data_IF_624251166460
#
_entry.id   IF_624251166460
#
_cell.length_a   1.000
_cell.length_b   1.000
_cell.length_c   1.000
_cell.angle_alpha   90.00
_cell.angle_beta   90.00
_cell.angle_gamma   90.00
#
_symmetry.space_group_name_H-M   'P 1'
#
loop_
_entity.id
_entity.type
_entity.pdbx_description
1 polymer ?
#
# COMPACT_ATOMS: atom_id res chain seq x y z
N UNK A 1 -23.12 -53.49 7.57
CA UNK A 1 -22.05 -53.35 7.32
C UNK A 1 -20.98 -53.22 8.71
N UNK A 2 -20.57 -54.39 9.55
CA UNK A 2 -19.80 -53.65 11.12
C UNK A 2 -18.65 -53.68 10.21
N UNK A 3 -18.05 -52.06 11.28
CA UNK A 3 -17.00 -51.11 11.43
C UNK A 3 -16.14 -52.11 11.96
N UNK A 4 -14.98 -52.46 11.25
CA UNK A 4 -13.71 -52.65 11.56
C UNK A 4 -13.12 -52.22 13.15
N UNK A 5 -13.10 -52.57 14.35
CA UNK A 5 -12.53 -52.07 15.37
C UNK A 5 -11.02 -52.95 15.62
N UNK A 6 -10.10 -51.45 16.09
CA UNK A 6 -8.60 -51.64 16.51
C UNK A 6 -9.05 -51.40 17.84
N UNK A 7 -8.08 -52.12 18.67
CA UNK A 7 -7.84 -51.26 19.93
C UNK A 7 -6.56 -50.34 20.00
N UNK A 8 -7.59 -48.66 20.63
CA UNK A 8 -6.74 -47.68 20.63
C UNK A 8 -5.07 -47.64 20.93
N UNK A 9 -4.68 -48.94 22.05
CA UNK A 9 -2.93 -48.83 22.09
C UNK A 9 -2.19 -49.32 21.00
N UNK A 10 -3.20 -49.67 20.11
CA UNK A 10 -2.25 -50.22 18.73
C UNK A 10 -2.45 -49.05 17.51
N UNK A 11 -2.86 -48.32 18.08
CA UNK A 11 -3.03 -46.87 17.07
C UNK A 11 -1.91 -45.63 17.67
N UNK A 12 -1.22 -44.94 16.76
CA UNK A 12 -0.57 -43.84 17.40
C UNK A 12 -1.24 -42.48 16.84
N UNK A 13 -0.90 -41.93 17.47
CA UNK A 13 -1.34 -40.18 17.20
C UNK A 13 -0.62 -39.75 15.42
N UNK A 14 -1.75 -39.02 14.61
CA UNK A 14 -1.73 -38.88 13.27
C UNK A 14 -0.64 -37.23 13.30
N UNK A 15 -0.42 -37.45 12.20
CA UNK A 15 0.23 -36.07 11.58
C UNK A 15 -0.48 -34.53 11.78
N UNK A 16 -1.57 -34.43 12.87
CA UNK A 16 -2.21 -33.60 12.71
C UNK A 16 -2.44 -32.18 12.76
N UNK A 17 -2.39 -31.21 11.45
CA UNK A 17 -1.82 -29.95 11.63
C UNK A 17 -2.50 -28.97 12.67
N UNK A 18 -3.09 -29.44 12.94
CA UNK A 18 -3.65 -28.72 14.33
C UNK A 18 -3.42 -28.72 15.31
N UNK A 19 -2.78 -27.37 15.78
CA UNK A 19 -1.95 -27.28 16.97
C UNK A 19 -2.53 -26.86 18.40
N UNK A 20 -3.88 -26.30 18.31
CA UNK A 20 -4.67 -25.74 19.50
C UNK A 20 -5.94 -26.37 19.29
N UNK A 21 -6.32 -27.48 20.87
CA UNK A 21 -7.48 -27.53 21.00
C UNK A 21 -8.23 -27.02 22.15
N UNK A 22 -9.70 -27.17 22.25
CA UNK A 22 -10.00 -26.22 23.76
C UNK A 22 -10.49 -27.34 24.34
N UNK A 23 -9.65 -26.83 25.52
CA UNK A 23 -9.69 -27.81 26.80
C UNK A 23 -11.70 -27.81 26.95
N UNK A 24 -12.15 -27.19 26.74
CA UNK A 24 -13.88 -27.37 27.25
C UNK A 24 -14.51 -27.89 26.69
N UNK A 25 -14.43 -28.03 25.29
CA UNK A 25 -14.82 -28.46 23.87
C UNK A 25 -14.08 -30.22 23.63
N UNK A 26 -13.04 -30.38 24.15
CA UNK A 26 -12.48 -31.82 24.17
C UNK A 26 -13.07 -32.72 25.64
N UNK A 27 -13.79 -31.35 26.61
CA UNK A 27 -13.47 -32.41 27.71
C UNK A 27 -15.34 -32.84 27.63
N UNK A 28 -16.11 -32.04 26.84
CA UNK A 28 -17.21 -32.46 26.38
C UNK A 28 -17.33 -33.67 25.45
N UNK A 29 -16.49 -33.40 24.58
CA UNK A 29 -16.00 -34.72 23.58
C UNK A 29 -15.86 -35.69 24.49
N UNK A 30 -14.87 -35.77 25.68
CA UNK A 30 -14.10 -36.94 26.05
C UNK A 30 -15.87 -37.97 26.61
N UNK A 31 -16.35 -36.66 27.38
CA UNK A 31 -17.59 -37.20 28.21
C UNK A 31 -19.23 -38.17 27.53
N UNK A 32 -18.59 -37.40 26.34
CA UNK A 32 -20.05 -38.34 25.23
C UNK A 32 -19.10 -39.19 24.64
N UNK A 33 -18.18 -39.54 24.61
CA UNK A 33 -17.71 -40.82 24.22
C UNK A 33 -17.71 -41.31 25.56
N UNK A 34 -17.42 -41.46 26.43
CA UNK A 34 -17.85 -41.84 27.90
C UNK A 34 -18.72 -42.74 28.01
N UNK A 35 -20.06 -42.06 27.21
CA UNK A 35 -21.46 -42.36 27.75
C UNK A 35 -21.75 -43.09 26.22
N UNK A 36 -21.77 -43.13 25.38
CA UNK A 36 -22.25 -43.08 23.90
C UNK A 36 -20.92 -44.04 23.26
N UNK A 37 -20.05 -43.82 23.54
CA UNK A 37 -19.02 -44.74 22.87
C UNK A 37 -18.36 -44.09 21.59
N UNK A 38 -17.08 -44.50 20.83
CA UNK A 38 -16.83 -43.63 19.35
C UNK A 38 -17.94 -44.07 18.25
N UNK A 39 -19.15 -43.19 18.14
CA UNK A 39 -19.88 -43.52 16.81
C UNK A 39 -19.62 -43.11 15.87
N UNK A 40 -18.59 -41.98 15.23
CA UNK A 40 -17.58 -41.72 14.16
C UNK A 40 -16.60 -42.98 13.90
N UNK A 41 -16.65 -43.70 13.14
CA UNK A 41 -14.69 -44.06 13.07
C UNK A 41 -13.91 -43.04 12.45
N UNK A 42 -12.78 -44.11 13.19
CA UNK A 42 -11.39 -43.58 13.02
C UNK A 42 -10.67 -43.93 11.61
N UNK A 43 -10.06 -42.53 10.86
CA UNK A 43 -9.44 -43.53 9.43
C UNK A 43 -7.94 -43.72 9.87
N UNK A 44 -7.78 -44.45 9.50
CA UNK A 44 -6.49 -44.99 10.36
C UNK A 44 -5.35 -46.04 8.98
N UNK A 45 -4.33 -45.89 9.12
CA UNK A 45 -3.43 -46.79 7.91
C UNK A 45 -2.42 -47.41 8.98
N UNK A 46 -1.94 -48.60 8.35
CA UNK A 46 -1.10 -49.39 9.07
C UNK A 46 0.38 -48.71 8.60
N UNK A 47 1.58 -49.02 9.53
CA UNK A 47 2.07 -48.23 9.22
C UNK A 47 3.47 -49.39 10.15
N UNK A 48 4.74 -49.13 9.92
CA UNK A 48 5.63 -49.97 10.62
C UNK A 48 5.60 -50.17 12.17
N UNK A 49 5.74 -51.22 13.00
CA UNK A 49 5.48 -51.54 14.55
C UNK A 49 6.51 -50.94 15.25
N UNK A 50 5.99 -49.76 15.74
CA UNK A 50 6.49 -49.03 16.73
C UNK A 50 7.43 -49.96 17.92
N UNK A 51 8.12 -49.10 18.89
CA UNK A 51 8.82 -50.15 19.93
C UNK A 51 7.87 -50.25 21.08
N UNK A 52 7.08 -49.56 20.89
CA UNK A 52 5.34 -49.34 22.49
C UNK A 52 4.13 -50.32 21.35
N UNK A 53 4.85 -50.90 20.23
CA UNK A 53 4.01 -51.94 19.35
C UNK A 53 2.52 -51.18 19.13
N UNK A 54 2.76 -50.07 18.57
CA UNK A 54 1.93 -49.42 17.53
C UNK A 54 1.89 -49.64 16.36
N UNK A 55 1.36 -50.21 15.64
CA UNK A 55 1.23 -51.10 13.72
C UNK A 55 -0.20 -50.15 12.56
N UNK A 56 -0.72 -48.92 13.51
CA UNK A 56 -1.32 -47.95 13.05
C UNK A 56 -1.28 -46.81 13.69
N UNK A 57 -1.20 -45.86 12.29
CA UNK A 57 -1.80 -44.66 12.66
C UNK A 57 -2.51 -43.85 12.07
N UNK A 58 -3.09 -42.53 13.17
CA UNK A 58 -4.44 -41.86 12.98
C UNK A 58 -3.80 -40.88 11.75
N UNK A 59 -5.02 -41.24 10.71
CA UNK A 59 -4.94 -39.86 9.22
C UNK A 59 -5.87 -38.96 9.57
N UNK A 60 -7.27 -39.68 10.09
CA UNK A 60 -8.10 -38.83 10.66
C UNK A 60 -9.20 -39.25 11.88
N UNK A 61 -9.43 -37.96 12.69
CA UNK A 61 -10.37 -37.88 13.89
C UNK A 61 -9.73 -38.16 14.85
N UNK A 62 -8.16 -37.34 14.88
CA UNK A 62 -7.37 -37.48 16.25
C UNK A 62 -7.68 -36.81 17.30
N UNK A 63 -9.24 -36.07 17.28
CA UNK A 63 -9.40 -35.08 18.19
C UNK A 63 -10.75 -36.59 19.09
N UNK A 64 -11.40 -37.55 18.54
CA UNK A 64 -11.84 -38.85 18.90
C UNK A 64 -10.72 -40.03 19.64
N UNK A 65 -9.63 -40.23 18.50
CA UNK A 65 -8.66 -40.94 19.22
C UNK A 65 -8.47 -40.46 20.43
N UNK A 66 -8.01 -39.23 20.91
CA UNK A 66 -7.53 -38.56 22.34
C UNK A 66 -8.65 -39.06 23.26
N UNK A 67 -10.20 -38.43 22.60
CA UNK A 67 -11.32 -38.98 23.77
C UNK A 67 -11.92 -39.99 24.12
N UNK A 68 -11.25 -41.20 23.38
CA UNK A 68 -11.36 -42.23 23.33
C UNK A 68 -10.32 -42.94 24.44
N UNK A 69 -9.12 -42.57 24.18
CA UNK A 69 -7.74 -43.02 24.80
C UNK A 69 -8.22 -42.58 26.37
N UNK A 70 -8.54 -41.31 26.09
CA UNK A 70 -8.47 -40.69 27.69
C UNK A 70 -9.90 -40.90 28.55
N UNK A 71 -11.12 -41.51 27.91
CA UNK A 71 -12.21 -42.30 28.54
C UNK A 71 -12.23 -43.69 29.03
N UNK A 72 -11.66 -44.62 27.76
CA UNK A 72 -11.71 -46.00 28.15
C UNK A 72 -10.32 -46.64 28.25
N UNK A 73 -8.99 -46.04 28.12
CA UNK A 73 -8.06 -46.16 28.43
C UNK A 73 -7.35 -47.19 26.57
N UNK A 74 -6.03 -47.78 27.10
CA UNK A 74 -5.55 -48.23 25.55
C UNK A 74 -6.41 -49.29 25.40
N UNK A 75 -7.10 -50.29 26.18
CA UNK A 75 -7.22 -51.72 25.62
C UNK A 75 -9.23 -51.49 25.12
N UNK A 76 -9.32 -50.17 24.98
CA UNK A 76 -11.10 -49.40 24.17
C UNK A 76 -10.69 -50.09 22.82
N UNK A 77 -11.70 -50.93 22.24
CA UNK A 77 -11.95 -51.28 20.65
C UNK A 77 -12.68 -50.17 20.29
N UNK A 78 -11.58 -49.42 18.87
CA UNK A 78 -12.32 -47.91 18.59
C UNK A 78 -12.84 -48.55 16.79
N UNK A 79 -14.22 -48.01 16.82
CA UNK A 79 -14.30 -48.11 15.18
C UNK A 79 -13.79 -47.58 14.17
N UNK A 80 -13.10 -48.40 13.10
CA UNK A 80 -11.83 -47.93 12.49
C UNK A 80 -12.20 -48.08 10.75
N UNK A 81 -11.87 -47.17 9.98
CA UNK A 81 -11.31 -47.85 8.40
C UNK A 81 -9.97 -47.48 8.31
N UNK A 82 -9.39 -48.48 7.93
CA UNK A 82 -8.11 -49.22 7.74
C UNK A 82 -7.83 -49.23 5.98
N UNK A 83 -6.78 -47.61 6.06
CA UNK A 83 -6.45 -47.78 4.44
C UNK A 83 -5.24 -47.28 4.38
N UNK A 84 -4.35 -48.04 3.35
CA UNK A 84 -3.06 -48.24 3.30
C UNK A 84 -2.90 -46.80 2.11
N UNK A 85 -1.56 -46.26 2.68
CA UNK A 85 -1.72 -44.77 2.49
C UNK A 85 -0.31 -44.59 2.57
N UNK A 86 0.60 -43.98 1.46
CA UNK A 86 1.81 -43.27 2.00
C UNK A 86 2.27 -42.32 2.79
N UNK A 87 3.08 -42.11 3.15
CA UNK A 87 3.72 -40.65 3.97
C UNK A 87 2.65 -39.52 3.52
N UNK A 88 3.44 -39.44 2.47
CA UNK A 88 2.79 -38.13 1.81
C UNK A 88 1.28 -37.95 1.47
N UNK A 89 0.61 -39.33 0.97
CA UNK A 89 -0.86 -39.63 0.95
C UNK A 89 -1.67 -39.10 2.01
N UNK A 90 -1.08 -39.75 3.16
CA UNK A 90 -1.50 -39.58 4.56
C UNK A 90 -1.49 -38.11 5.00
N UNK A 91 -0.27 -37.81 5.38
CA UNK A 91 -0.39 -35.76 5.56
C UNK A 91 -1.20 -35.27 4.13
N UNK A 92 -1.85 -35.62 3.61
CA UNK A 92 -2.25 -35.11 2.31
C UNK A 92 -4.28 -35.32 2.86
N UNK A 93 -4.18 -36.19 2.82
CA UNK A 93 -5.70 -36.60 3.04
C UNK A 93 -6.06 -35.89 5.06
N UNK A 94 -5.12 -35.81 5.61
CA UNK A 94 -5.00 -35.30 6.96
C UNK A 94 -5.55 -34.12 6.83
N UNK A 95 -4.57 -33.28 5.63
CA UNK A 95 -4.77 -31.53 5.53
C UNK A 95 -6.39 -31.47 4.94
N UNK A 96 -6.50 -32.01 4.20
CA UNK A 96 -7.89 -31.84 3.27
C UNK A 96 -9.05 -32.00 4.13
N UNK A 97 -9.11 -33.08 4.91
CA UNK A 97 -9.98 -33.36 5.76
C UNK A 97 -10.13 -32.18 6.75
N UNK A 98 -8.89 -31.44 7.48
CA UNK A 98 -9.08 -30.40 8.20
C UNK A 98 -9.76 -29.10 7.40
N UNK A 99 -9.08 -29.20 6.21
CA UNK A 99 -9.52 -27.77 5.04
C UNK A 99 -10.87 -27.61 5.04
N UNK A 100 -11.53 -28.93 5.22
CA UNK A 100 -13.14 -29.25 5.13
C UNK A 100 -14.09 -29.08 6.00
N UNK A 101 -13.44 -28.86 7.11
CA UNK A 101 -13.72 -28.44 8.47
C UNK A 101 -14.08 -26.98 8.46
N UNK A 102 -15.69 -26.29 8.90
CA UNK A 102 -16.31 -25.44 8.85
C UNK A 102 -15.30 -24.08 10.07
N UNK A 103 -14.52 -24.69 10.87
CA UNK A 103 -13.44 -24.35 12.06
C UNK A 103 -11.93 -23.47 11.47
N UNK A 104 -11.91 -23.66 10.35
CA UNK A 104 -10.56 -23.44 9.83
C UNK A 104 -10.06 -21.84 10.06
N UNK A 105 -9.43 -21.01 10.78
CA UNK A 105 -8.69 -20.03 9.95
C UNK A 105 -8.64 -19.45 8.46
N UNK A 106 -8.81 -18.49 7.95
CA UNK A 106 -8.74 -18.24 6.47
C UNK A 106 -7.20 -18.47 6.67
N UNK A 107 -6.38 -17.78 7.66
CA UNK A 107 -4.85 -17.90 7.15
C UNK A 107 -3.92 -19.45 7.60
N UNK A 108 -5.02 -20.47 8.18
CA UNK A 108 -4.58 -21.86 7.94
C UNK A 108 -4.77 -22.04 6.77
N UNK A 109 -5.82 -22.14 6.14
CA UNK A 109 -6.50 -22.25 5.07
C UNK A 109 -5.42 -21.99 3.94
N UNK A 110 -4.79 -20.89 3.75
CA UNK A 110 -3.97 -20.43 3.12
C UNK A 110 -2.29 -21.04 2.79
N UNK A 111 -2.18 -21.08 4.19
CA UNK A 111 -1.08 -21.78 4.28
C UNK A 111 -1.07 -23.51 3.88
N UNK A 112 -2.41 -24.40 3.93
CA UNK A 112 -2.25 -25.68 3.94
C UNK A 112 -2.34 -25.68 2.44
N UNK A 113 -2.94 -24.81 1.91
CA UNK A 113 -3.74 -24.61 0.10
C UNK A 113 -1.90 -24.72 -0.59
N UNK A 114 -1.25 -23.81 -0.15
CA UNK A 114 -0.11 -23.88 -0.55
C UNK A 114 0.82 -25.01 -0.73
N UNK A 115 0.68 -25.29 0.57
CA UNK A 115 1.51 -27.03 0.58
C UNK A 115 1.04 -27.99 -0.48
N UNK A 116 -0.23 -28.35 -0.78
CA UNK A 116 -1.55 -29.04 -1.48
C UNK A 116 -0.79 -28.26 -3.07
N UNK A 117 -0.60 -27.34 -3.40
CA UNK A 117 0.14 -26.93 -4.40
C UNK A 117 1.09 -26.97 -4.23
N UNK A 118 2.38 -27.06 -3.35
CA UNK A 118 3.83 -27.69 -4.02
C UNK A 118 3.89 -29.10 -4.02
N UNK A 119 2.84 -30.05 -3.07
CA UNK A 119 3.10 -31.64 -3.49
C UNK A 119 2.74 -31.53 -4.91
N UNK A 120 1.38 -30.89 -5.25
CA UNK A 120 1.07 -30.83 -7.10
C UNK A 120 1.62 -29.84 -8.20
N UNK A 121 3.54 -29.76 -7.59
CA UNK A 121 4.36 -29.42 -8.40
C UNK A 121 3.94 -27.78 -8.93
N UNK A 122 2.99 -27.42 -8.38
CA UNK A 122 2.28 -26.10 -8.77
C UNK A 122 0.27 -26.38 -9.52
N UNK A 123 0.83 -27.60 -9.80
CA UNK A 123 -0.83 -27.26 -10.07
C UNK A 123 -2.35 -27.18 -9.28
N UNK A 124 -2.29 -25.76 -9.77
CA UNK A 124 -3.26 -24.78 -8.86
C UNK A 124 -4.71 -25.49 -9.68
N UNK A 125 -5.46 -25.87 -10.54
CA UNK A 125 -6.77 -26.62 -10.98
C UNK A 125 -6.61 -28.14 -10.21
N UNK A 126 -5.43 -28.72 -10.31
CA UNK A 126 -5.65 -29.94 -9.12
C UNK A 126 -5.58 -30.06 -7.75
N UNK A 127 -5.28 -28.36 -7.26
CA UNK A 127 -5.03 -28.28 -6.07
C UNK A 127 -6.62 -27.96 -5.15
N UNK A 128 -7.33 -26.92 -6.14
CA UNK A 128 -8.63 -26.38 -6.02
C UNK A 128 -9.48 -27.52 -6.28
N UNK A 129 -9.14 -28.52 -6.97
CA UNK A 129 -10.17 -30.03 -7.14
C UNK A 129 -10.50 -30.90 -5.93
N UNK A 130 -8.69 -30.64 -5.44
CA UNK A 130 -8.74 -31.84 -3.96
C UNK A 130 -9.42 -31.21 -2.82
N UNK A 131 -9.58 -29.82 -2.90
CA UNK A 131 -9.68 -28.49 -2.20
C UNK A 131 -11.67 -28.54 -1.75
N UNK A 132 -12.06 -28.72 -2.94
CA UNK A 132 -13.12 -28.43 -3.38
C UNK A 132 -13.52 -27.32 -3.67
N UNK A 133 -12.38 -26.56 -3.93
CA UNK A 133 -12.71 -24.83 -3.96
C UNK A 133 -12.97 -24.67 -5.95
N UNK A 134 -13.48 -23.53 -5.43
CA UNK A 134 -13.28 -22.83 -7.05
C UNK A 134 -11.85 -22.70 -7.49
N UNK A 135 -11.37 -22.27 -8.30
CA UNK A 135 -10.19 -21.65 -8.71
C UNK A 135 -9.72 -19.87 -7.98
N UNK A 136 -10.65 -19.38 -8.06
CA UNK A 136 -10.70 -18.12 -7.89
C UNK A 136 -10.69 -18.24 -6.23
N UNK A 137 -11.21 -19.11 -5.49
CA UNK A 137 -10.84 -19.62 -3.65
C UNK A 137 -9.77 -19.74 -3.41
N UNK A 138 -8.68 -20.91 -4.24
CA UNK A 138 -7.97 -21.08 -3.73
C UNK A 138 -6.54 -19.72 -4.40
N UNK A 139 -7.21 -19.13 -5.43
CA UNK A 139 -5.90 -18.02 -5.34
C UNK A 139 -6.37 -17.04 -4.17
N UNK A 140 -7.28 -16.70 -4.04
CA UNK A 140 -7.84 -15.33 -3.07
C UNK A 140 -6.71 -16.00 -1.52
N UNK A 141 -7.37 -17.74 -0.99
CA UNK A 141 -6.78 -17.98 0.12
C UNK A 141 -4.92 -17.91 -0.25
N UNK A 142 -4.47 -18.47 -1.13
CA UNK A 142 -2.88 -18.71 -1.63
C UNK A 142 -2.41 -17.29 -1.50
N UNK A 143 -3.09 -15.81 -1.76
CA UNK A 143 -2.72 -14.52 -2.12
C UNK A 143 -2.19 -14.25 -0.46
N UNK A 144 -3.53 -14.56 0.79
CA UNK A 144 -3.15 -14.33 1.97
C UNK A 144 -1.88 -14.47 3.17
N UNK A 145 -0.82 -15.61 2.03
CA UNK A 145 0.64 -15.57 1.82
C UNK A 145 1.57 -14.32 1.68
N UNK A 146 0.58 -12.84 1.26
CA UNK A 146 1.33 -11.93 1.40
C UNK A 146 1.08 -10.71 2.12
N UNK A 147 0.30 -11.82 3.14
CA UNK A 147 -0.05 -10.40 4.21
C UNK A 147 1.55 -10.58 5.37
N UNK A 148 1.24 -9.14 5.97
CA UNK A 148 2.65 -8.96 7.05
C UNK A 148 1.85 -10.27 8.41
N UNK A 149 2.84 -10.18 8.90
CA UNK A 149 2.21 -10.99 10.53
C UNK A 149 1.44 -10.27 11.45
N UNK A 150 1.49 -9.26 11.40
CA UNK A 150 0.31 -7.97 11.79
C UNK A 150 -1.33 -8.52 11.58
N UNK A 151 -1.25 -8.05 10.13
CA UNK A 151 -2.29 -8.45 9.11
C UNK A 151 -3.12 -9.54 9.69
N UNK A 152 -1.88 -10.74 9.53
CA UNK A 152 -2.49 -12.76 9.27
C UNK A 152 -3.16 -12.19 10.92
N UNK A 153 -2.71 -11.91 11.89
CA UNK A 153 -2.99 -12.27 13.53
C UNK A 153 -4.50 -11.42 13.69
N UNK A 154 -4.54 -10.49 12.95
CA UNK A 154 -5.60 -9.76 13.10
C UNK A 154 -6.93 -10.16 12.34
N UNK A 155 -6.44 -10.77 11.66
CA UNK A 155 -7.48 -11.54 10.76
C UNK A 155 -7.85 -12.89 11.46
N UNK A 156 -6.84 -13.46 12.51
CA UNK A 156 -7.25 -14.42 13.20
C UNK A 156 -7.80 -14.65 14.56
N UNK A 157 -7.63 -13.29 15.09
CA UNK A 157 -8.62 -12.06 16.07
C UNK A 157 -9.64 -12.18 15.95
N UNK A 158 -10.09 -12.06 14.44
CA UNK A 158 -11.36 -11.54 13.89
C UNK A 158 -11.18 -10.28 14.03
N UNK A 159 -10.25 -9.53 14.39
CA UNK A 159 -10.39 -8.23 14.55
C UNK A 159 -10.55 -7.06 13.30
N UNK A 160 -10.03 -7.91 11.59
CA UNK A 160 -10.40 -7.47 10.86
C UNK A 160 -11.29 -8.60 9.83
N UNK A 161 -12.07 -8.34 8.92
CA UNK A 161 -12.58 -9.21 8.23
C UNK A 161 -11.86 -9.71 7.07
N UNK A 162 -11.82 -10.89 6.20
CA UNK A 162 -11.68 -11.89 5.25
C UNK A 162 -10.74 -10.40 4.39
N UNK A 163 -11.88 -9.79 3.70
CA UNK A 163 -12.08 -9.08 2.89
C UNK A 163 -11.18 -7.87 2.79
N UNK A 164 -10.86 -7.22 4.08
CA UNK A 164 -10.41 -6.46 4.05
C UNK A 164 -8.16 -7.23 4.21
N UNK A 165 -8.20 -8.10 4.95
CA UNK A 165 -7.25 -9.28 4.67
C UNK A 165 -6.75 -9.44 3.08
N UNK A 166 -7.44 -9.93 2.19
CA UNK A 166 -7.50 -9.87 1.11
C UNK A 166 -6.87 -8.69 -0.26
N UNK A 167 -7.75 -7.35 0.84
CA UNK A 167 -6.92 -6.25 -0.27
C UNK A 167 -5.43 -5.72 0.35
N UNK A 168 -5.41 -5.68 1.41
CA UNK A 168 -4.32 -5.76 2.50
C UNK A 168 -2.80 -6.62 1.51
N UNK A 169 -3.04 -7.72 1.06
CA UNK A 169 -1.95 -9.02 0.53
C UNK A 169 -1.83 -8.41 -1.00
N UNK A 170 -2.59 -7.30 -1.79
CA UNK A 170 -1.91 -6.58 -2.82
C UNK A 170 -1.00 -5.63 -2.50
N UNK A 171 -0.52 -5.22 -1.41
CA UNK A 171 0.24 -3.79 -1.01
C UNK A 171 1.58 -4.54 -0.41
N UNK A 172 2.27 -3.63 -0.43
CA UNK A 172 3.50 -4.20 0.13
C UNK A 172 3.56 -3.99 2.03
N UNK A 173 4.15 -5.07 2.21
CA UNK A 173 3.95 -5.41 3.85
C UNK A 173 4.09 -3.81 4.64
N UNK A 174 5.37 -3.29 4.56
CA UNK A 174 5.31 -1.86 5.17
C UNK A 174 4.50 -1.00 5.18
N UNK A 175 3.45 -0.99 3.85
CA UNK A 175 2.17 -0.19 3.63
C UNK A 175 1.12 -1.00 4.15
N UNK A 176 0.93 -2.21 4.76
CA UNK A 176 -0.10 -2.88 5.43
C UNK A 176 -0.02 -2.79 6.71
N UNK A 177 1.05 -2.64 7.40
CA UNK A 177 1.78 -2.27 8.73
C UNK A 177 0.92 -1.23 9.06
N UNK A 178 1.35 -0.14 7.79
CA UNK A 178 0.52 1.56 8.37
C UNK A 178 -0.90 1.66 8.70
N UNK A 179 -1.66 0.87 7.68
CA UNK A 179 -2.96 1.17 7.16
C UNK A 179 -3.57 0.00 8.10
N UNK A 180 -3.36 -1.21 8.62
CA UNK A 180 -4.02 -1.90 9.99
C UNK A 180 -4.67 -0.91 11.12
N UNK A 181 -3.71 -0.26 11.91
CA UNK A 181 -4.17 0.57 12.68
C UNK A 181 -5.15 1.51 12.67
N UNK A 182 -5.10 2.27 11.53
CA UNK A 182 -6.48 3.02 10.97
C UNK A 182 -7.28 2.31 10.49
N UNK A 183 -7.51 1.15 9.99
CA UNK A 183 -8.41 -0.02 9.47
C UNK A 183 -9.05 -0.09 10.63
N UNK A 184 -8.52 -0.96 12.04
CA UNK A 184 -9.17 -0.99 13.16
C UNK A 184 -9.57 0.00 14.35
N UNK A 185 -9.08 1.24 13.90
CA UNK A 185 -9.71 2.51 14.85
C UNK A 185 -10.43 2.88 14.37
N UNK A 186 -10.99 3.04 13.01
CA UNK A 186 -11.68 3.95 11.97
C UNK A 186 -13.24 2.61 11.84
N UNK A 187 -12.70 1.07 12.26
CA UNK A 187 -13.88 0.53 11.16
C UNK A 187 -13.99 0.54 9.84
N UNK A 188 -13.24 1.17 9.19
CA UNK A 188 -13.46 1.20 7.90
C UNK A 188 -13.83 -0.19 7.52
N UNK A 189 -15.10 0.01 6.53
CA UNK A 189 -15.31 -1.01 5.75
C UNK A 189 -14.79 -1.53 4.62
N UNK A 190 -15.18 -2.61 3.96
CA UNK A 190 -14.02 -3.23 3.18
C UNK A 190 -14.40 -2.25 1.79
N UNK A 191 -15.31 -2.14 1.61
CA UNK A 191 -15.64 -1.20 0.43
C UNK A 191 -14.98 0.29 0.35
N UNK A 192 -14.74 1.07 1.77
CA UNK A 192 -13.96 2.02 1.82
C UNK A 192 -12.71 2.15 1.32
N UNK A 193 -12.03 1.11 2.32
CA UNK A 193 -10.19 0.02 2.03
C UNK A 193 -10.47 0.42 0.71
N UNK A 194 -10.87 -0.56 0.05
CA UNK A 194 -10.76 -0.71 -1.83
C UNK A 194 -10.62 0.65 -2.28
N UNK A 195 -11.45 1.34 -2.03
CA UNK A 195 -11.60 2.78 -2.45
C UNK A 195 -10.80 3.90 -2.32
N UNK A 196 -9.86 3.37 -0.83
CA UNK A 196 -8.65 4.15 -0.83
C UNK A 196 -7.44 3.69 -1.45
N UNK A 197 -7.17 2.28 -1.62
CA UNK A 197 -6.35 1.33 -2.39
C UNK A 197 -6.19 1.82 -4.07
N UNK A 198 -7.75 1.84 -4.35
CA UNK A 198 -7.67 2.19 -5.92
C UNK A 198 -7.63 3.66 -6.15
N UNK A 199 -7.62 4.47 -5.36
CA UNK A 199 -7.09 6.14 -5.42
C UNK A 199 -5.19 6.27 -5.32
N UNK A 200 -5.40 5.60 -4.36
CA UNK A 200 -3.40 5.58 -4.29
C UNK A 200 -2.93 4.64 -5.36
N UNK A 201 -3.24 3.77 -5.94
CA UNK A 201 -2.79 3.18 -6.85
C UNK A 201 -2.41 4.06 -8.21
N UNK A 202 -0.87 3.42 -9.01
CA UNK A 202 -0.59 4.19 -10.15
C UNK A 202 -0.33 3.46 -11.08
N UNK A 203 -1.24 4.38 -12.25
CA UNK A 203 -1.45 3.76 -13.58
C UNK A 203 -0.04 3.56 -14.01
N UNK A 204 -0.16 2.26 -14.71
CA UNK A 204 0.98 1.73 -15.60
C UNK A 204 1.19 2.17 -16.63
N UNK A 205 -0.59 2.48 -16.91
CA UNK A 205 -0.41 3.45 -18.92
C UNK A 205 0.02 4.61 -18.97
N UNK A 206 -0.10 5.32 -17.78
CA UNK A 206 0.84 6.72 -17.57
C UNK A 206 2.10 7.03 -17.44
N UNK A 207 2.91 5.54 -16.92
CA UNK A 207 4.09 5.07 -17.17
C UNK A 207 5.07 5.63 -17.56
N UNK A 208 6.23 6.11 -17.71
CA UNK A 208 7.06 6.39 -18.66
C UNK A 208 8.38 5.20 -18.50
N UNK A 209 8.23 4.34 -17.78
CA UNK A 209 9.25 3.37 -17.82
C UNK A 209 9.39 2.08 -18.23
N UNK A 210 9.82 0.88 -18.06
CA UNK A 210 9.51 -0.11 -19.35
C UNK A 210 8.85 -1.23 -18.82
N UNK A 211 7.67 -1.63 -18.66
CA UNK A 211 6.12 -2.14 -18.12
C UNK A 211 6.55 -4.00 -18.22
N UNK A 212 7.35 -4.24 -19.08
CA UNK A 212 7.92 -5.57 -19.13
C UNK A 212 8.27 -6.86 -17.92
N UNK A 213 8.76 -6.02 -16.60
CA UNK A 213 8.62 -6.74 -15.56
C UNK A 213 7.20 -6.64 -14.61
N UNK A 214 6.49 -5.60 -15.07
CA UNK A 214 5.27 -5.23 -14.80
C UNK A 214 4.19 -6.32 -14.99
N UNK A 215 4.16 -7.28 -16.23
CA UNK A 215 2.87 -7.70 -16.78
C UNK A 215 2.73 -9.08 -15.98
N UNK A 216 4.16 -9.81 -15.15
CA UNK A 216 4.24 -10.68 -14.41
C UNK A 216 4.50 -10.15 -12.76
N UNK A 217 4.47 -8.79 -12.25
CA UNK A 217 4.36 -8.34 -10.75
C UNK A 217 3.02 -8.73 -10.03
N UNK A 218 3.33 -8.85 -8.74
CA UNK A 218 2.68 -9.73 -7.81
C UNK A 218 1.51 -8.09 -7.81
N UNK A 219 1.82 -6.90 -7.68
CA UNK A 219 1.27 -5.93 -7.82
C UNK A 219 0.37 -5.12 -8.54
N UNK A 220 0.57 -5.88 -9.75
CA UNK A 220 -0.11 -5.11 -10.82
C UNK A 220 -1.41 -5.77 -10.59
N UNK A 221 -2.74 -4.40 -10.10
CA UNK A 221 -3.55 -4.87 -10.41
C UNK A 221 -4.66 -6.12 -11.06
N UNK A 222 -4.13 -5.66 -12.79
CA UNK A 222 -4.13 -6.76 -13.31
C UNK A 222 -4.49 -8.25 -13.21
N UNK A 223 -3.11 -8.39 -12.55
CA UNK A 223 -3.44 -10.05 -12.41
C UNK A 223 -4.08 -9.75 -10.89
N UNK A 224 -4.30 -8.79 -9.95
CA UNK A 224 -4.95 -9.14 -8.73
C UNK A 224 -6.78 -9.09 -8.99
N UNK A 225 -6.81 -8.40 -10.14
CA UNK A 225 -8.28 -8.56 -10.41
C UNK A 225 -9.23 -10.12 -10.59
N UNK A 226 -7.92 -11.00 -11.23
CA UNK A 226 -8.31 -12.76 -11.23
C UNK A 226 -8.09 -13.25 -9.91
N UNK A 227 -7.73 -12.30 -9.02
CA UNK A 227 -7.79 -13.18 -7.48
C UNK A 227 -8.85 -12.68 -7.00
N UNK A 228 -8.99 -11.17 -6.62
CA UNK A 228 -10.19 -10.90 -5.30
C UNK A 228 -11.65 -10.36 -6.82
N UNK A 229 -12.73 -10.73 -5.82
CA UNK A 229 -14.08 -9.67 -6.56
C UNK A 229 -14.05 -8.40 -6.27
N UNK A 230 -13.24 -8.15 -5.14
CA UNK A 230 -12.90 -6.43 -4.78
C UNK A 230 -11.74 -6.12 -5.48
N UNK A 231 -11.46 -6.06 -6.64
CA UNK A 231 -10.41 -6.10 -7.40
C UNK A 231 -10.54 -4.37 -7.90
N UNK A 232 -9.50 -3.77 -7.67
CA UNK A 232 -8.98 -2.30 -8.20
C UNK A 232 -9.01 -2.36 -9.84
N UNK A 233 -9.21 -0.88 -10.18
CA UNK A 233 -9.21 -0.87 -11.78
C UNK A 233 -7.82 -1.33 -12.32
N UNK A 234 -7.80 -1.93 -13.73
CA UNK A 234 -7.00 -2.80 -14.16
C UNK A 234 -6.02 -1.97 -14.49
N UNK A 235 -4.85 -2.79 -14.59
CA UNK A 235 -3.52 -1.78 -15.04
C UNK A 235 -2.51 -0.89 -14.03
N UNK A 236 -3.11 -0.80 -12.87
CA UNK A 236 -2.25 0.19 -11.87
C UNK A 236 -1.17 -0.49 -11.08
N UNK A 237 -0.24 -0.19 -10.48
CA UNK A 237 0.48 -0.52 -9.68
C UNK A 237 0.00 -0.34 -8.09
N UNK A 238 0.49 -1.57 -7.21
CA UNK A 238 -0.33 -0.89 -5.76
C UNK A 238 1.26 -0.59 -4.86
N UNK A 239 2.36 -1.05 -5.67
CA UNK A 239 3.18 -0.18 -4.91
C UNK A 239 4.00 0.38 -5.59
N UNK A 240 4.06 1.61 -4.91
CA UNK A 240 3.95 3.16 -5.17
C UNK A 240 5.85 3.78 -4.65
N UNK A 241 6.46 2.89 -3.68
CA UNK A 241 7.50 2.89 -3.63
C UNK A 241 8.68 2.30 -5.17
N UNK A 242 8.22 1.15 -5.53
CA UNK A 242 8.74 0.41 -7.26
C UNK A 242 8.34 1.48 -8.15
N UNK A 243 6.84 1.66 -8.30
CA UNK A 243 6.40 3.27 -9.57
C UNK A 243 7.41 4.08 -9.02
N UNK A 244 7.98 4.78 -8.15
CA UNK A 244 8.35 5.99 -8.02
C UNK A 244 9.60 5.99 -8.07
N UNK A 245 10.77 4.93 -7.70
CA UNK A 245 11.88 4.30 -7.84
C UNK A 245 12.62 4.06 -9.54
N UNK A 246 11.14 3.43 -9.76
CA UNK A 246 11.71 3.43 -11.50
C UNK A 246 11.41 4.50 -12.29
N UNK A 247 10.66 5.30 -11.88
CA UNK A 247 9.93 6.77 -12.56
C UNK A 247 11.09 7.57 -12.56
N UNK A 248 12.01 7.46 -11.39
CA UNK A 248 12.91 8.60 -11.26
C UNK A 248 14.12 8.23 -11.75
N UNK A 249 14.56 6.90 -11.89
CA UNK A 249 15.55 6.15 -12.84
C UNK A 249 15.50 6.54 -14.23
N UNK A 250 13.94 6.69 -14.70
CA UNK A 250 13.44 6.86 -15.98
C UNK A 250 14.26 8.11 -15.97
N UNK A 251 13.39 9.13 -15.47
CA UNK A 251 13.93 10.90 -15.40
C UNK A 251 15.58 11.14 -15.25
N UNK A 252 16.07 10.71 -14.66
CA UNK A 252 17.51 10.68 -14.28
C UNK A 252 18.43 10.00 -15.62
N UNK A 253 17.80 8.96 -16.52
CA UNK A 253 18.25 8.59 -17.80
C UNK A 253 18.15 9.51 -18.69
N UNK A 254 16.77 9.92 -18.87
CA UNK A 254 16.49 11.10 -19.57
C UNK A 254 17.44 12.74 -19.13
N UNK A 255 17.51 13.02 -18.32
CA UNK A 255 18.40 14.16 -17.45
C UNK A 255 20.28 13.72 -18.01
N UNK A 256 20.43 12.83 -18.27
CA UNK A 256 21.82 12.34 -18.18
C UNK A 256 21.80 12.63 -19.99
N UNK A 257 20.99 11.85 -21.26
CA UNK A 257 21.16 11.45 -22.21
C UNK A 257 21.22 13.21 -22.68
N UNK A 258 20.56 14.37 -22.06
CA UNK A 258 21.19 15.74 -22.46
C UNK A 258 22.16 16.57 -22.03
N UNK A 259 22.91 15.37 -21.42
CA UNK A 259 24.48 16.66 -20.77
C UNK A 259 25.25 16.41 -21.44
N UNK A 260 25.40 16.47 -22.75
CA UNK A 260 25.97 16.74 -24.09
C UNK A 260 25.46 17.85 -24.87
N UNK A 261 24.03 18.28 -24.52
CA UNK A 261 23.47 19.16 -25.44
C UNK A 261 23.50 20.42 -24.32
N UNK A 262 22.92 20.21 -22.52
CA UNK A 262 23.13 21.41 -22.70
C UNK A 262 24.00 21.11 -20.45
N UNK A 263 23.87 22.42 -19.94
CA UNK A 263 25.19 22.37 -19.43
C UNK A 263 24.61 21.89 -18.38
N UNK A 264 23.07 22.83 -18.21
CA UNK A 264 22.52 22.37 -16.72
C UNK A 264 21.45 21.56 -16.82
N UNK A 265 20.82 20.37 -16.26
CA UNK A 265 20.29 19.97 -16.12
C UNK A 265 19.54 19.45 -15.26
N UNK A 266 17.91 20.02 -15.08
CA UNK A 266 17.12 19.61 -14.10
C UNK A 266 16.01 18.89 -13.78
N UNK A 267 15.61 18.10 -12.86
CA UNK A 267 14.35 17.41 -12.77
C UNK A 267 13.66 18.63 -12.04
N UNK A 268 12.15 18.58 -12.74
CA UNK A 268 11.53 19.37 -12.16
C UNK A 268 10.24 18.48 -11.46
N UNK A 269 10.22 18.77 -9.92
CA UNK A 269 8.93 18.30 -9.19
C UNK A 269 7.88 19.28 -8.82
N UNK A 270 7.38 18.93 -7.68
CA UNK A 270 6.11 20.15 -7.20
C UNK A 270 6.95 20.46 -6.15
N UNK A 271 6.46 21.62 -6.68
CA UNK A 271 7.31 22.50 -5.37
C UNK A 271 8.51 23.46 -6.13
N UNK A 272 8.49 23.22 -7.76
CA UNK A 272 9.76 24.43 -8.26
C UNK A 272 9.05 25.28 -9.50
N UNK A 273 8.04 25.30 -9.59
CA UNK A 273 7.43 26.08 -10.25
C UNK A 273 8.13 27.36 -10.02
N UNK A 274 8.70 28.35 -9.44
CA UNK A 274 9.32 29.78 -9.65
C UNK A 274 10.70 29.36 -9.66
N UNK A 275 11.25 28.19 -9.96
CA UNK A 275 12.93 27.98 -10.11
C UNK A 275 13.08 28.17 -11.19
N UNK A 276 12.54 28.04 -12.17
CA UNK A 276 12.66 28.54 -13.77
C UNK A 276 12.04 29.57 -14.50
N UNK A 277 12.44 30.15 -15.92
CA UNK A 277 11.75 30.78 -16.58
C UNK A 277 12.42 30.33 -17.94
N UNK A 278 11.09 29.97 -18.57
CA UNK A 278 11.34 29.88 -20.61
C UNK A 278 12.54 30.98 -20.57
N UNK A 279 13.48 31.22 -20.98
CA UNK A 279 13.88 32.30 -22.13
C UNK A 279 13.70 32.74 -23.28
N UNK A 280 12.85 33.82 -23.30
CA UNK A 280 12.41 34.06 -24.21
C UNK A 280 13.17 34.89 -24.97
N UNK A 281 13.38 35.43 -26.60
CA UNK A 281 14.00 36.61 -27.05
C UNK A 281 13.14 37.90 -26.59
N UNK A 282 12.00 37.70 -27.51
CA UNK A 282 10.76 38.84 -27.49
C UNK A 282 9.89 39.26 -26.49
N UNK A 283 8.62 39.71 -26.14
CA UNK A 283 7.74 39.85 -25.85
C UNK A 283 7.92 40.73 -24.08
N UNK A 284 6.90 40.43 -23.23
CA UNK A 284 6.99 41.53 -21.65
C UNK A 284 7.71 40.85 -20.96
N UNK A 285 7.93 39.14 -21.16
CA UNK A 285 9.27 38.64 -20.39
C UNK A 285 10.74 38.22 -21.09
N UNK A 286 10.70 38.33 -22.36
CA UNK A 286 11.62 38.60 -23.15
C UNK A 286 13.13 39.51 -23.00
N UNK A 287 13.99 39.14 -22.84
CA UNK A 287 15.50 39.43 -22.64
C UNK A 287 16.32 40.11 -23.58
N UNK A 288 15.74 40.60 -24.84
CA UNK A 288 16.15 41.02 -26.25
C UNK A 288 17.26 39.82 -26.81
N UNK A 289 17.56 39.90 -28.32
CA UNK A 289 18.54 39.08 -29.03
C UNK A 289 19.73 39.20 -28.63
N UNK A 290 21.00 40.31 -28.17
CA UNK A 290 21.84 40.14 -28.06
C UNK A 290 22.46 39.60 -26.27
N UNK A 291 21.36 39.63 -25.57
CA UNK A 291 21.32 39.19 -24.24
C UNK A 291 21.07 37.86 -24.01
N UNK A 292 20.11 37.47 -25.33
CA UNK A 292 20.11 35.62 -25.27
C UNK A 292 20.83 35.22 -25.65
N UNK A 293 21.51 35.81 -26.68
CA UNK A 293 22.88 35.00 -27.21
C UNK A 293 23.75 34.94 -26.39
N UNK A 294 24.25 36.06 -25.36
CA UNK A 294 25.12 35.84 -23.98
C UNK A 294 24.46 34.62 -23.21
N UNK A 295 23.02 34.44 -22.87
CA UNK A 295 22.31 33.80 -21.97
C UNK A 295 22.45 32.42 -22.42
N UNK A 296 22.90 31.83 -23.55
CA UNK A 296 22.90 30.50 -23.97
C UNK A 296 24.37 29.66 -23.57
N UNK A 297 25.13 30.86 -23.40
CA UNK A 297 26.83 30.20 -22.63
C UNK A 297 26.36 30.70 -21.56
N UNK A 298 25.74 30.99 -20.23
CA UNK A 298 25.66 31.09 -18.95
C UNK A 298 25.54 29.65 -18.07
N UNK A 299 26.16 29.43 -17.03
CA UNK A 299 25.83 28.19 -16.34
C UNK A 299 24.36 27.95 -15.53
N UNK A 300 24.01 28.96 -15.81
CA UNK A 300 22.48 28.68 -15.40
C UNK A 300 20.83 28.33 -16.35
N UNK A 301 22.07 28.21 -17.44
CA UNK A 301 20.83 28.10 -18.69
C UNK A 301 21.08 26.37 -19.12
N UNK A 302 19.87 26.00 -19.38
CA UNK A 302 20.00 24.76 -19.82
C UNK A 302 18.48 24.11 -19.89
N UNK A 303 18.35 22.78 -19.40
CA UNK A 303 16.90 22.33 -20.10
C UNK A 303 16.01 21.65 -18.44
N UNK A 304 15.28 21.44 -18.62
CA UNK A 304 14.06 21.12 -17.20
C UNK A 304 13.67 19.62 -18.21
N UNK A 305 13.49 18.85 -16.78
CA UNK A 305 12.89 17.49 -17.52
C UNK A 305 11.49 17.50 -16.55
N UNK A 306 10.19 17.06 -16.84
CA UNK A 306 9.00 17.15 -15.59
C UNK A 306 9.20 16.40 -14.96
N UNK A 307 9.14 15.99 -13.51
CA UNK A 307 8.93 15.13 -13.16
C UNK A 307 6.95 15.09 -12.34
N UNK A 308 6.64 16.67 -12.86
CA UNK A 308 5.20 16.76 -12.45
C UNK A 308 4.01 15.63 -13.57
N UNK A 309 2.79 15.68 -12.38
CA UNK A 309 1.93 14.87 -12.96
C UNK A 309 1.33 15.27 -14.30
N UNK A 310 0.99 14.54 -15.22
CA UNK A 310 0.54 14.48 -16.19
C UNK A 310 1.65 15.18 -17.70
N UNK A 311 3.23 15.35 -16.92
CA UNK A 311 4.02 15.90 -18.09
C UNK A 311 5.12 15.25 -17.88
N UNK A 312 5.01 14.23 -17.08
CA UNK A 312 6.10 13.25 -16.83
C UNK A 312 7.50 12.96 -17.40
N UNK A 313 8.29 12.96 -18.13
CA UNK A 313 9.44 13.12 -18.74
C UNK A 313 9.43 13.90 -19.89
N UNK A 314 8.57 14.64 -19.75
CA UNK A 314 8.72 15.78 -21.16
C UNK A 314 9.94 16.64 -20.58
N UNK A 315 10.30 16.90 -21.56
CA UNK A 315 12.07 17.98 -21.77
C UNK A 315 11.31 19.41 -21.89
N UNK A 316 11.98 20.24 -21.70
CA UNK A 316 11.77 21.67 -21.69
C UNK A 316 13.09 22.90 -21.87
N UNK A 317 13.35 22.36 -22.81
CA UNK A 317 14.48 23.32 -23.63
C UNK A 317 14.80 24.65 -23.67
N UNK A 318 15.95 25.51 -23.44
CA UNK A 318 16.03 26.78 -23.23
C UNK A 318 15.59 27.41 -21.86
N UNK A 319 15.62 26.78 -20.52
CA UNK A 319 15.38 27.29 -19.68
C UNK A 319 16.43 28.13 -18.92
N UNK A 320 16.23 28.71 -17.92
CA UNK A 320 16.77 29.56 -17.30
C UNK A 320 16.51 29.72 -15.74
N UNK A 321 17.79 28.95 -14.90
CA UNK A 321 17.32 28.66 -13.34
C UNK A 321 18.01 29.39 -12.68
N UNK A 322 18.11 31.02 -13.17
CA UNK A 322 18.28 32.06 -11.83
C UNK A 322 17.21 33.38 -12.91
N UNK A 323 16.01 33.02 -12.08
CA UNK A 323 15.16 33.77 -12.22
C UNK A 323 15.05 35.81 -11.57
N UNK A 324 15.80 35.76 -10.82
CA UNK A 324 16.31 36.97 -10.16
C UNK A 324 16.88 37.72 -11.71
N UNK A 325 18.15 36.78 -11.74
CA UNK A 325 18.36 37.69 -12.96
C UNK A 325 18.19 38.06 -14.15
N UNK A 326 17.33 36.97 -14.74
CA UNK A 326 16.28 36.91 -15.65
C UNK A 326 15.51 38.20 -15.93
N UNK A 327 15.01 38.61 -14.81
CA UNK A 327 13.64 39.43 -14.30
C UNK A 327 14.53 40.86 -14.36
N UNK A 328 15.85 40.96 -14.08
CA UNK A 328 16.57 42.38 -14.01
C UNK A 328 16.95 42.46 -15.36
N UNK A 329 17.40 41.42 -16.03
CA UNK A 329 17.76 41.69 -17.75
C UNK A 329 16.60 42.08 -18.59
N UNK A 330 15.69 41.28 -18.03
CA UNK A 330 14.36 41.85 -18.70
C UNK A 330 13.40 43.47 -18.10
N UNK A 331 14.03 43.79 -17.39
CA UNK A 331 13.82 45.41 -16.69
C UNK A 331 14.78 46.18 -17.30
N UNK A 332 15.97 45.85 -17.51
CA UNK A 332 17.21 46.41 -18.46
C UNK A 332 17.00 46.59 -19.76
N UNK A 333 16.24 45.78 -20.36
CA UNK A 333 16.02 45.96 -21.93
C UNK A 333 14.77 47.34 -21.77
N UNK A 334 13.57 46.94 -20.85
CA UNK A 334 12.27 47.69 -21.11
C UNK A 334 12.60 48.96 -20.62
N UNK A 335 13.59 49.56 -19.46
CA UNK A 335 14.13 50.61 -19.46
C UNK A 335 14.88 51.03 -20.96
N UNK A 336 15.42 50.11 -21.09
CA UNK A 336 16.26 50.88 -22.39
C UNK A 336 15.51 51.40 -23.64
N UNK A 337 14.27 50.18 -23.82
CA UNK A 337 12.82 50.53 -24.85
C UNK A 337 12.62 51.99 -25.07
N UNK A 338 12.13 52.15 -23.16
CA UNK A 338 11.65 53.54 -22.92
C UNK A 338 12.26 54.30 -22.61
N UNK A 339 13.55 54.41 -22.85
CA UNK A 339 14.44 55.72 -22.76
C UNK A 339 14.60 56.26 -24.30
N UNK A 340 15.05 54.78 -25.02
CA UNK A 340 14.83 55.43 -26.40
C UNK A 340 13.57 56.02 -27.01
N UNK A 341 12.57 55.71 -26.77
CA UNK A 341 11.68 56.33 -26.90
C UNK A 341 11.38 57.76 -26.66
N UNK A 342 12.21 58.25 -25.91
CA UNK A 342 11.69 59.03 -25.09
C UNK A 342 12.52 60.25 -25.62
N UNK A 343 14.12 59.54 -26.10
CA UNK A 343 15.10 60.15 -26.49
C UNK A 343 14.79 60.25 -28.16
N UNK A 344 13.33 59.77 -28.57
CA UNK A 344 13.04 60.08 -30.09
C UNK A 344 11.60 60.76 -29.93
N UNK A 345 11.35 61.31 -28.42
CA UNK A 345 9.96 62.11 -28.82
C UNK A 345 10.37 63.30 -27.91
N UNK A 346 11.47 64.04 -28.11
CA UNK A 346 11.53 65.23 -27.49
C UNK A 346 11.01 66.35 -28.35
N UNK A 347 10.11 67.20 -28.32
CA UNK A 347 9.97 68.69 -28.78
C UNK A 347 10.69 69.99 -27.67
N UNK A 348 11.57 70.45 -28.80
CA UNK A 348 11.95 72.06 -28.82
C UNK A 348 10.75 73.05 -27.79
N UNK A 349 11.31 73.36 -26.63
CA UNK A 349 10.72 74.63 -26.36
C UNK A 349 11.74 74.92 -25.14
N UNK A 350 12.14 76.27 -24.94
CA UNK A 350 12.63 77.13 -23.95
C UNK A 350 12.22 77.22 -22.92
N UNK A 351 12.89 77.37 -21.53
CA UNK A 351 12.85 78.43 -20.62
C UNK A 351 11.92 79.06 -20.47
N UNK A 352 11.56 79.50 -19.18
CA UNK A 352 11.22 80.55 -18.20
C UNK A 352 11.40 80.26 -16.78
N UNK A 353 11.66 80.93 -15.83
CA UNK A 353 12.12 81.03 -14.53
C UNK A 353 10.96 81.67 -13.63
N UNK A 354 11.36 81.57 -12.29
CA UNK A 354 10.46 81.90 -11.53
C UNK A 354 9.92 81.32 -10.52
N UNK A 355 9.51 81.40 -9.43
CA UNK A 355 10.21 82.36 -7.82
C UNK A 355 10.17 81.43 -6.78
N UNK A 356 11.14 81.25 -5.76
CA UNK A 356 10.48 80.65 -4.42
C UNK A 356 9.83 82.11 -3.34
N UNK A 357 9.60 82.07 -2.36
CA UNK A 357 10.16 81.56 -0.83
C UNK A 357 8.99 80.78 0.11
N UNK A 358 9.93 79.83 0.94
CA UNK A 358 9.41 79.24 1.86
C UNK A 358 8.44 80.09 2.84
N UNK A 359 7.80 79.07 3.42
CA UNK A 359 7.74 79.86 5.25
C UNK A 359 7.03 78.12 6.52
N UNK A 360 7.50 78.39 7.33
CA UNK A 360 8.20 77.00 8.42
C UNK A 360 6.77 77.47 9.47
N UNK A 361 7.07 76.00 9.92
CA UNK A 361 6.48 75.81 11.81
C UNK A 361 4.93 75.38 12.23
N UNK A 362 4.70 74.37 13.13
CA UNK A 362 4.13 73.86 13.84
C UNK A 362 3.00 73.10 13.93
N UNK A 363 2.66 72.37 14.84
CA UNK A 363 2.90 71.98 16.12
C UNK A 363 1.98 70.42 16.47
N UNK A 364 2.78 70.15 17.38
CA UNK A 364 2.64 68.53 18.18
C UNK A 364 0.96 68.81 18.54
N UNK A 365 0.59 67.18 18.39
CA UNK A 365 -0.90 66.99 18.69
C UNK A 365 -1.00 65.25 19.51
N UNK A 366 -1.14 65.28 20.41
CA UNK A 366 -0.84 64.10 21.26
C UNK A 366 -1.86 62.74 20.79
N UNK A 367 -1.18 61.72 21.03
CA UNK A 367 -2.10 60.52 20.69
C UNK A 367 -2.61 60.24 21.84
N UNK A 368 -4.12 59.76 21.53
CA UNK A 368 -4.82 58.81 22.85
C UNK A 368 -5.51 57.39 22.08
N UNK A 369 -4.94 56.77 22.00
CA UNK A 369 -6.23 55.38 21.83
C UNK A 369 -7.00 55.03 22.73
N UNK A 370 -7.85 54.05 22.24
CA UNK A 370 -8.99 53.84 23.40
C UNK A 370 -8.66 52.42 24.09
N UNK A 371 -8.21 52.04 25.41
CA UNK A 371 -7.93 50.68 25.74
C UNK A 371 -8.62 49.26 25.50
N UNK A 372 -7.97 48.65 24.49
CA UNK A 372 -9.02 47.33 24.79
C UNK A 372 -8.57 46.84 25.81
N UNK A 373 -9.70 46.36 26.55
CA UNK A 373 -9.42 44.83 27.75
C UNK A 373 -9.04 43.94 27.29
N UNK A 374 -8.22 43.33 28.03
CA UNK A 374 -7.24 41.91 27.85
C UNK A 374 -8.40 41.25 27.64
N UNK A 375 -8.80 40.37 26.63
CA UNK A 375 -9.74 39.33 26.31
C UNK A 375 -8.75 38.20 27.13
N UNK A 376 -9.58 37.34 28.35
CA UNK A 376 -8.71 36.47 28.56
C UNK A 376 -8.63 35.52 27.62
N UNK A 377 -7.95 34.75 27.44
CA UNK A 377 -7.36 33.48 26.27
C UNK A 377 -8.02 32.20 27.31
N UNK A 378 -8.90 31.54 27.42
CA UNK A 378 -8.87 30.75 27.68
C UNK A 378 -8.27 29.76 26.82
N UNK A 379 -7.53 29.53 27.52
CA UNK A 379 -6.30 28.20 26.60
C UNK A 379 -6.71 26.89 27.03
N UNK A 380 -7.20 26.40 25.51
CA UNK A 380 -7.65 25.61 25.42
C UNK A 380 -7.05 24.14 26.43
N UNK A 381 -7.88 23.25 26.87
CA UNK A 381 -6.98 22.09 27.27
C UNK A 381 -6.85 21.30 26.96
N UNK A 382 -5.28 21.14 27.12
CA UNK A 382 -4.62 19.54 26.54
C UNK A 382 -5.47 18.21 25.77
N UNK A 383 -6.48 18.38 26.18
CA UNK A 383 -7.77 16.86 25.98
C UNK A 383 -8.38 17.56 25.38
N UNK A 384 -9.02 18.59 24.92
CA UNK A 384 -9.67 19.17 24.24
C UNK A 384 -8.58 19.32 22.78
N UNK A 385 -7.49 19.87 22.98
CA UNK A 385 -6.83 20.06 21.42
C UNK A 385 -6.47 18.50 21.09
N UNK A 386 -6.28 18.06 22.23
CA UNK A 386 -6.35 16.73 21.19
C UNK A 386 -7.65 15.90 20.68
N UNK A 387 -8.32 15.80 21.37
CA UNK A 387 -9.63 15.39 20.85
C UNK A 387 -9.95 16.17 19.37
N UNK A 388 -9.97 17.48 19.38
CA UNK A 388 -9.81 18.52 18.50
C UNK A 388 -9.20 17.84 16.98
N UNK A 389 -7.68 17.33 17.20
CA UNK A 389 -6.72 17.02 16.81
C UNK A 389 -7.11 15.82 15.75
N UNK A 390 -7.59 14.77 16.86
CA UNK A 390 -8.33 13.66 16.49
C UNK A 390 -9.23 13.81 15.80
N UNK A 391 -10.73 14.41 15.86
CA UNK A 391 -11.67 15.08 14.99
C UNK A 391 -10.72 15.49 13.72
N UNK A 392 -10.67 16.52 13.97
CA UNK A 392 -9.95 17.02 12.53
C UNK A 392 -9.37 16.14 11.58
N UNK A 393 -8.10 15.15 12.19
CA UNK A 393 -7.70 14.11 11.41
C UNK A 393 -8.42 12.91 10.96
N UNK A 394 -9.35 12.88 11.51
CA UNK A 394 -10.09 12.12 10.58
C UNK A 394 -11.30 12.57 9.54
N UNK A 395 -11.75 13.97 10.12
CA UNK A 395 -11.68 14.81 8.63
C UNK A 395 -11.51 15.04 7.69
N UNK A 396 -9.92 15.24 8.02
CA UNK A 396 -9.04 15.21 6.77
C UNK A 396 -9.03 14.18 6.20
N UNK A 397 -8.60 13.25 7.02
CA UNK A 397 -8.32 11.36 6.18
C UNK A 397 -9.55 11.28 5.05
N UNK A 398 -11.04 11.34 5.93
CA UNK A 398 -11.89 11.33 5.07
C UNK A 398 -12.34 11.97 3.61
N UNK A 399 -11.56 13.21 4.00
CA UNK A 399 -11.81 14.11 2.54
C UNK A 399 -10.30 14.42 1.86
N UNK A 400 -9.28 13.89 2.19
CA UNK A 400 -8.02 13.33 1.42
C UNK A 400 -8.63 11.63 0.81
N UNK A 401 -9.19 11.17 1.49
CA UNK A 401 -9.46 9.72 1.10
C UNK A 401 -10.69 10.30 -0.34
N UNK A 402 -11.36 11.16 -0.46
CA UNK A 402 -12.10 12.02 -1.61
C UNK A 402 -11.00 12.05 -2.68
N UNK A 403 -9.94 12.93 -2.40
CA UNK A 403 -9.12 13.30 -3.71
C UNK A 403 -7.80 12.37 -3.80
N UNK A 404 -7.76 11.91 -5.20
CA UNK A 404 -6.82 10.63 -5.11
C UNK A 404 -4.87 11.91 -4.71
N UNK A 405 -5.12 12.89 -5.42
CA UNK A 405 -3.67 13.35 -5.42
C UNK A 405 -3.36 13.59 -3.61
N UNK A 406 -4.13 14.09 -3.01
CA UNK A 406 -4.19 14.45 -1.73
C UNK A 406 -4.02 12.75 -0.67
N UNK A 407 -4.96 12.08 -1.07
CA UNK A 407 -4.72 10.29 -0.72
C UNK A 407 -2.99 9.83 -0.74
N UNK A 408 -2.63 10.35 -1.82
CA UNK A 408 -1.19 9.95 -2.48
C UNK A 408 -0.52 10.77 -1.24
N UNK A 409 -0.19 11.96 -0.50
CA UNK A 409 0.06 12.68 -0.04
C UNK A 409 -0.06 12.42 1.62
N UNK A 410 -0.67 11.79 1.84
CA UNK A 410 -1.44 12.28 3.79
C UNK A 410 -2.02 10.62 3.97
N UNK A 411 -2.29 9.99 3.40
CA UNK A 411 -2.51 8.21 4.09
C UNK A 411 -1.93 7.62 3.89
N UNK A 412 -0.78 7.77 2.95
CA UNK A 412 0.21 5.71 3.21
C UNK A 412 1.79 6.80 3.05
N UNK A 413 2.53 7.99 3.15
CA UNK A 413 3.67 8.59 3.31
C UNK A 413 3.66 8.35 4.85
#
# INVERSE_FOLDING_TARGET
MQTPTVVVGKIRPGRNPRKYFDPAEMAELTESVRVNGVLQSLLIRPVEEDESGREYEVVAGERRYRAALSAHGEDYPVPVIIKAMTDAEADSFALIENIQRADMAPSEEAVQAAKIVGWLQGDRDEAARQLGWSRSTLDKRLALMNCSESVLEALNTRTIQLGHAELLATLEKGTQDKLLPVIVSEKKAVAELKKTIEAAACSLEKAIFEKTQCTTCQHNSSLQTEMFGEAIATGNCTNRACYTEKTDRKLEGIAYGLKDEYQVIRIVRAGDNETRVQLLVEGPTGVGEEQAKACHGCQNFGAAVSGLPGSLGKVYGGQCFDTACNSQKVAARIKAERDAKAATQAPASSSSSSDKPATAKGAAGKATAPAEKPVTSISESEKVKAYRTDVWRKALRKEVAQNAELANAYLIS
#
